data_IF_978226009422
#
_entry.id   IF_978226009422
#
_cell.length_a   1.000
_cell.length_b   1.000
_cell.length_c   1.000
_cell.angle_alpha   90.00
_cell.angle_beta   90.00
_cell.angle_gamma   90.00
#
_symmetry.space_group_name_H-M   'P 1'
#
loop_
_entity.id
_entity.type
_entity.pdbx_description
1 polymer ?
#
# COMPACT_ATOMS: atom_id res chain seq x y z
N UNK A 1 -10.80 -0.33 4.07
CA UNK A 1 -9.84 -0.22 3.83
C UNK A 1 -8.76 -0.32 2.44
N UNK A 2 -8.34 0.56 1.59
CA UNK A 2 -8.37 0.39 0.43
C UNK A 2 -6.91 -0.01 0.34
N UNK A 3 -6.46 -0.56 1.43
CA UNK A 3 -5.07 -1.76 1.03
C UNK A 3 -5.33 -3.35 -0.08
N UNK A 4 -4.49 -3.53 -1.07
CA UNK A 4 -4.45 -4.06 -1.89
C UNK A 4 -3.54 -5.16 -1.74
N UNK A 5 -2.48 -4.99 -0.74
CA UNK A 5 -1.23 -6.34 -0.66
C UNK A 5 -0.98 -5.76 0.53
N UNK A 6 -0.70 -6.61 1.65
CA UNK A 6 -0.23 -6.76 2.91
C UNK A 6 0.55 -7.89 3.48
N UNK A 7 1.33 -7.72 4.40
CA UNK A 7 2.19 -8.61 4.64
C UNK A 7 1.25 -10.26 6.27
N UNK A 8 0.79 -11.04 5.95
CA UNK A 8 0.26 -11.98 6.54
C UNK A 8 -1.62 -12.04 6.50
N UNK A 9 -1.68 -12.34 7.65
CA UNK A 9 -3.47 -12.61 7.86
C UNK A 9 -4.36 -11.56 7.92
N UNK A 10 -3.33 -10.05 8.43
CA UNK A 10 -4.09 -8.97 8.72
C UNK A 10 -2.99 -7.74 8.41
N UNK A 11 -3.64 -6.74 8.13
CA UNK A 11 -2.31 -5.63 7.63
C UNK A 11 -2.34 -5.09 9.07
N UNK A 12 -0.66 -4.56 8.66
CA UNK A 12 -0.47 -3.87 9.70
C UNK A 12 -0.26 -2.37 9.71
N UNK A 13 0.13 -1.75 11.04
CA UNK A 13 0.78 -0.48 11.06
C UNK A 13 1.80 0.01 9.68
N UNK A 14 2.88 -0.88 9.65
CA UNK A 14 3.90 -0.30 8.39
C UNK A 14 2.97 -0.58 7.14
N UNK A 15 2.29 -1.33 6.94
CA UNK A 15 2.06 -1.76 5.53
C UNK A 15 0.98 -0.19 5.16
N UNK A 16 0.16 -0.25 5.99
CA UNK A 16 -0.58 1.16 5.99
C UNK A 16 0.49 2.42 5.23
N UNK A 17 1.41 2.34 5.55
CA UNK A 17 2.06 3.67 5.50
C UNK A 17 2.81 3.72 4.33
N UNK A 18 2.81 2.10 3.64
CA UNK A 18 3.66 2.51 2.60
C UNK A 18 2.52 2.85 1.23
N UNK A 19 2.56 3.70 0.26
CA UNK A 19 2.44 3.84 -0.80
C UNK A 19 1.75 2.71 -1.65
N UNK A 20 2.58 1.51 -2.15
CA UNK A 20 2.52 1.01 -2.79
C UNK A 20 1.51 -0.26 -3.04
N UNK A 21 1.10 -0.53 -1.75
CA UNK A 21 0.46 -1.57 -0.86
C UNK A 21 -1.31 -1.16 -0.78
N UNK A 22 -1.41 -0.05 -2.02
CA UNK A 22 -2.89 0.77 -2.19
C UNK A 22 -2.65 0.17 -3.57
N UNK A 23 -1.85 -0.08 -4.44
CA UNK A 23 -2.11 -0.38 -5.92
C UNK A 23 -2.22 -1.95 -6.64
N UNK A 24 -3.28 -1.75 -7.12
CA UNK A 24 -3.52 -3.09 -8.00
C UNK A 24 -2.26 -3.82 -8.65
N UNK A 25 -2.46 -5.14 -9.35
CA UNK A 25 -1.43 -5.67 -9.77
C UNK A 25 -0.97 -5.06 -11.24
N UNK A 26 -2.33 -4.90 -11.83
CA UNK A 26 -1.94 -3.81 -13.20
C UNK A 26 -1.48 -2.17 -12.66
N UNK A 27 -1.43 -1.67 -11.64
CA UNK A 27 -1.00 -0.25 -11.70
C UNK A 27 0.21 -0.58 -11.26
N UNK A 28 0.67 -1.51 -10.49
CA UNK A 28 1.77 -1.83 -10.01
C UNK A 28 2.71 -2.20 -11.48
N UNK A 29 2.52 -3.29 -12.30
CA UNK A 29 3.16 -3.47 -13.47
C UNK A 29 3.50 -2.52 -14.19
N UNK A 30 2.47 -1.26 -14.26
CA UNK A 30 2.49 -0.23 -14.95
C UNK A 30 3.65 0.58 -14.34
N UNK A 31 3.69 0.54 -13.28
CA UNK A 31 4.55 0.85 -12.28
C UNK A 31 5.97 0.77 -12.39
N UNK A 32 6.13 -0.34 -12.77
CA UNK A 32 7.53 -1.30 -12.69
C UNK A 32 8.44 -0.87 -14.26
N UNK A 33 7.27 -1.25 -15.28
CA UNK A 33 7.76 -0.85 -16.71
C UNK A 33 7.93 0.48 -16.68
N UNK A 34 7.55 1.84 -15.86
CA UNK A 34 8.04 3.09 -15.61
C UNK A 34 9.38 3.41 -15.41
N UNK A 35 9.56 2.53 -14.29
CA UNK A 35 10.34 2.51 -13.78
C UNK A 35 12.05 2.02 -14.12
N UNK A 36 11.52 0.87 -14.82
CA UNK A 36 13.03 0.07 -15.82
C UNK A 36 13.18 0.97 -16.83
N UNK A 37 11.63 1.51 -17.41
CA UNK A 37 11.65 2.02 -19.32
C UNK A 37 12.70 3.72 -18.85
N UNK A 38 13.18 3.93 -17.46
CA UNK A 38 13.60 5.79 -17.11
C UNK A 38 14.76 4.83 -16.73
N UNK A 39 15.23 4.11 -16.06
CA UNK A 39 16.77 3.57 -15.87
C UNK A 39 17.31 3.25 -17.50
N UNK A 40 17.10 2.20 -18.13
CA UNK A 40 17.08 2.07 -19.88
C UNK A 40 17.71 3.33 -20.28
N UNK A 41 17.02 4.20 -20.11
CA UNK A 41 17.00 6.12 -21.22
C UNK A 41 17.92 6.46 -20.32
N UNK A 42 18.91 6.19 -18.87
CA UNK A 42 19.43 6.94 -18.21
C UNK A 42 20.77 5.90 -19.09
N UNK A 43 20.85 4.88 -19.00
CA UNK A 43 22.34 4.02 -19.42
C UNK A 43 22.16 4.48 -20.64
N UNK A 44 21.42 4.57 -21.75
CA UNK A 44 21.47 5.15 -23.00
C UNK A 44 22.43 5.93 -23.24
N UNK A 45 21.79 6.93 -22.34
CA UNK A 45 22.15 8.37 -22.18
C UNK A 45 23.72 8.54 -22.06
N UNK A 46 23.79 7.48 -20.60
CA UNK A 46 25.31 6.89 -20.07
C UNK A 46 26.45 6.70 -21.31
N UNK A 47 25.99 5.76 -21.79
CA UNK A 47 26.42 5.23 -23.19
C UNK A 47 26.62 6.01 -24.17
N UNK A 48 25.75 7.15 -24.76
CA UNK A 48 26.21 7.99 -25.34
C UNK A 48 27.36 9.35 -24.76
N UNK A 49 27.48 9.09 -23.38
CA UNK A 49 28.39 9.78 -23.03
C UNK A 49 28.10 11.65 -23.13
N UNK A 50 26.44 11.59 -22.97
CA UNK A 50 25.60 12.75 -23.14
C UNK A 50 25.42 13.08 -21.22
N UNK A 51 26.52 14.30 -20.82
CA UNK A 51 26.05 14.49 -19.57
C UNK A 51 24.56 15.49 -19.44
N UNK A 52 24.20 14.91 -18.20
CA UNK A 52 22.78 14.82 -17.89
C UNK A 52 22.88 15.68 -16.45
N UNK A 53 22.24 16.70 -16.04
CA UNK A 53 22.27 17.28 -14.88
C UNK A 53 20.51 16.72 -14.10
N UNK A 54 21.08 16.80 -12.79
CA UNK A 54 19.44 16.70 -12.87
C UNK A 54 18.53 17.00 -12.54
N UNK A 55 18.34 18.22 -13.24
CA UNK A 55 17.06 18.88 -13.95
C UNK A 55 16.91 18.76 -15.11
N UNK A 56 17.52 18.01 -15.97
CA UNK A 56 17.08 17.28 -17.29
C UNK A 56 16.45 15.62 -17.03
N UNK A 57 17.19 15.15 -16.24
CA UNK A 57 16.34 13.84 -15.02
C UNK A 57 15.28 13.99 -14.94
N UNK A 58 14.64 15.32 -14.10
CA UNK A 58 13.44 15.63 -13.86
C UNK A 58 12.59 15.98 -15.12
N UNK A 59 13.14 16.84 -15.63
CA UNK A 59 12.17 17.10 -17.03
C UNK A 59 11.83 15.87 -17.94
N UNK A 60 12.58 14.96 -18.52
CA UNK A 60 12.37 13.71 -18.93
C UNK A 60 11.76 13.18 -18.24
N UNK A 61 11.67 13.03 -16.96
CA UNK A 61 10.66 11.92 -15.90
C UNK A 61 9.23 12.62 -16.17
N UNK A 62 9.32 13.82 -15.95
CA UNK A 62 8.07 14.47 -16.54
C UNK A 62 7.39 14.34 -18.30
N UNK A 63 8.25 14.65 -18.91
CA UNK A 63 7.79 14.11 -20.54
C UNK A 63 7.59 12.87 -20.60
N UNK A 64 8.18 11.71 -20.10
CA UNK A 64 7.59 10.48 -19.49
C UNK A 64 6.71 10.32 -19.09
N UNK A 65 5.80 10.32 -17.66
CA UNK A 65 4.87 10.50 -17.52
C UNK A 65 4.19 10.83 -18.73
N UNK A 66 3.99 12.56 -18.69
CA UNK A 66 2.98 13.25 -20.05
C UNK A 66 2.48 12.29 -21.35
N UNK A 67 3.67 11.59 -21.39
CA UNK A 67 3.99 10.08 -23.01
C UNK A 67 2.93 9.25 -22.47
N UNK A 68 2.66 8.93 -21.48
CA UNK A 68 2.21 7.69 -20.36
C UNK A 68 0.56 8.00 -20.16
N UNK A 69 0.52 9.10 -20.55
CA UNK A 69 -0.95 9.71 -19.85
C UNK A 69 -1.23 10.00 -18.37
N UNK A 70 0.13 10.06 -18.09
CA UNK A 70 -0.05 10.01 -16.28
C UNK A 70 -0.10 11.63 -16.37
N UNK A 71 -0.84 11.68 -15.13
CA UNK A 71 -0.84 13.56 -14.54
C UNK A 71 0.42 14.07 -14.00
N UNK A 72 1.38 14.69 -14.48
CA UNK A 72 2.54 15.11 -13.88
C UNK A 72 1.78 16.03 -12.78
N UNK A 73 2.59 16.04 -11.54
CA UNK A 73 2.35 16.90 -10.49
C UNK A 73 2.92 18.05 -10.50
N UNK A 74 1.82 19.11 -10.60
CA UNK A 74 2.61 20.44 -10.63
C UNK A 74 2.77 21.16 -9.20
N UNK A 75 4.12 21.35 -9.22
CA UNK A 75 5.04 21.19 -7.22
C UNK A 75 4.66 20.52 -6.24
N UNK A 76 4.22 20.52 -5.14
CA UNK A 76 4.81 20.10 -4.13
C UNK A 76 3.62 19.11 -3.69
N UNK A 77 2.36 19.24 -4.50
CA UNK A 77 1.08 19.34 -3.93
C UNK A 77 0.26 19.86 -2.76
N UNK A 78 -0.84 19.60 -1.98
CA UNK A 78 -1.59 20.33 -1.27
C UNK A 78 -1.41 19.08 -0.14
N UNK A 79 -1.25 18.06 0.26
CA UNK A 79 -1.25 17.09 1.19
C UNK A 79 0.16 16.54 1.42
N UNK A 80 0.80 17.12 2.51
CA UNK A 80 1.86 16.43 3.24
C UNK A 80 2.39 14.89 3.94
N UNK A 81 2.92 14.77 3.91
CA UNK A 81 3.00 12.91 4.39
C UNK A 81 2.71 13.00 5.50
N UNK A 82 2.99 13.84 6.41
CA UNK A 82 2.05 13.71 7.54
C UNK A 82 0.57 13.61 7.87
N UNK A 83 -0.08 14.52 7.06
CA UNK A 83 -0.96 14.47 6.74
C UNK A 83 -1.72 13.26 6.12
N UNK A 84 -1.21 12.59 5.21
CA UNK A 84 -1.30 11.10 4.53
C UNK A 84 -0.99 10.25 5.88
N UNK A 85 -0.41 9.98 6.42
CA UNK A 85 -0.08 9.16 7.50
C UNK A 85 -1.49 9.33 8.57
N UNK A 86 -1.45 10.62 9.37
CA UNK A 86 -3.01 10.68 9.73
C UNK A 86 -4.52 9.97 9.57
N UNK A 87 -4.03 10.28 8.11
CA UNK A 87 -5.70 9.34 7.46
C UNK A 87 -5.60 8.38 7.48
N UNK A 88 -4.56 7.81 7.34
CA UNK A 88 -4.47 6.07 7.43
C UNK A 88 -4.51 4.71 8.28
N UNK A 89 -3.67 6.09 9.09
CA UNK A 89 -3.60 5.66 10.70
C UNK A 89 -5.29 5.83 11.50
N UNK A 90 -5.95 6.65 11.22
CA UNK A 90 -7.21 6.82 11.33
C UNK A 90 -8.48 5.88 10.82
N UNK A 91 -7.94 5.24 9.45
CA UNK A 91 -8.82 4.69 8.87
C UNK A 91 -8.26 3.07 9.21
N UNK A 92 -7.13 3.05 9.80
CA UNK A 92 -6.71 1.87 10.38
C UNK A 92 -7.33 1.73 11.67
N UNK A 93 -7.63 2.65 12.39
CA UNK A 93 -8.08 2.37 14.38
C UNK A 93 -9.25 1.97 13.73
N UNK A 94 -10.21 2.64 12.51
CA UNK A 94 -11.65 2.00 12.57
C UNK A 94 -11.54 0.31 12.12
N UNK A 95 -10.82 0.01 10.93
CA UNK A 95 -10.35 -1.16 10.90
C UNK A 95 -10.42 -2.09 11.96
N UNK A 96 -9.24 -1.80 12.76
CA UNK A 96 -8.81 -2.58 14.26
C UNK A 96 -10.16 -2.66 15.12
N UNK A 97 -11.06 -1.91 14.86
CA UNK A 97 -12.41 -1.95 16.02
C UNK A 97 -13.75 -3.15 14.92
N UNK A 98 -13.35 -3.03 13.95
CA UNK A 98 -14.38 -3.52 12.96
C UNK A 98 -13.53 -5.36 12.72
N UNK A 99 -12.69 -5.56 12.47
CA UNK A 99 -12.02 -6.32 12.29
C UNK A 99 -11.56 -7.72 14.02
N UNK A 100 -12.35 -8.39 13.85
CA UNK A 100 -12.16 -9.07 15.18
C UNK A 100 -11.55 -9.97 14.55
N UNK A 101 -9.67 -10.20 15.47
CA UNK A 101 -9.03 -11.02 15.00
C UNK A 101 -9.49 -12.50 14.82
N UNK A 102 -8.68 -13.53 14.13
CA UNK A 102 -9.00 -15.02 14.14
C UNK A 102 -9.23 -15.26 15.61
N UNK A 103 -7.90 -14.98 16.53
CA UNK A 103 -7.34 -15.57 17.88
C UNK A 103 -9.03 -15.13 19.05
N UNK A 104 -9.04 -14.19 18.14
CA UNK A 104 -10.45 -13.94 19.54
C UNK A 104 -12.15 -14.69 19.01
N UNK A 105 -11.66 -14.99 17.36
CA UNK A 105 -13.11 -15.65 17.14
C UNK A 105 -13.09 -16.87 17.87
N UNK A 106 -11.99 -18.20 17.22
CA UNK A 106 -11.65 -19.09 18.44
C UNK A 106 -11.95 -18.95 19.57
N UNK A 107 -11.55 -18.06 20.70
CA UNK A 107 -11.79 -17.83 21.77
C UNK A 107 -13.19 -17.67 22.08
N UNK A 108 -13.99 -16.92 21.36
CA UNK A 108 -15.34 -16.70 21.36
C UNK A 108 -16.44 -17.94 21.36
N UNK A 109 -16.10 -18.95 20.17
CA UNK A 109 -16.04 -20.51 19.94
C UNK A 109 -15.89 -21.35 21.06
N UNK A 110 -14.93 -21.46 21.61
CA UNK A 110 -14.25 -22.14 22.95
C UNK A 110 -14.97 -21.64 24.01
N UNK A 111 -15.45 -20.72 24.23
CA UNK A 111 -16.05 -20.44 25.14
C UNK A 111 -17.98 -20.68 25.05
N UNK A 112 -18.73 -20.66 23.64
CA UNK A 112 -19.34 -21.23 23.23
C UNK A 112 -19.60 -22.45 23.31
N UNK A 113 -18.26 -23.54 23.23
CA UNK A 113 -18.28 -24.90 23.77
C UNK A 113 -18.41 -25.22 25.07
N UNK A 114 -17.72 -24.66 25.62
CA UNK A 114 -17.99 -24.85 27.06
C UNK A 114 -18.87 -24.68 27.41
N UNK A 115 -19.81 -23.20 27.34
CA UNK A 115 -21.28 -23.19 28.18
C UNK A 115 -22.22 -24.27 27.55
N UNK A 116 -22.43 -24.84 26.06
CA UNK A 116 -23.16 -26.02 25.45
C UNK A 116 -22.85 -26.91 26.43
N UNK A 117 -21.39 -27.37 26.71
CA UNK A 117 -20.80 -28.20 27.65
C UNK A 117 -21.58 -28.31 29.69
N UNK A 118 -21.33 -27.52 29.42
CA UNK A 118 -21.86 -27.06 31.02
C UNK A 118 -23.42 -26.89 31.27
N UNK A 119 -24.20 -27.02 29.72
CA UNK A 119 -25.61 -26.87 30.04
C UNK A 119 -26.15 -28.37 29.68
N UNK A 120 -25.44 -29.25 29.16
CA UNK A 120 -25.53 -30.51 28.53
C UNK A 120 -25.70 -31.21 29.51
N UNK A 121 -24.28 -31.12 30.73
CA UNK A 121 -23.79 -31.71 32.26
C UNK A 121 -24.52 -30.83 33.24
N UNK A 122 -26.01 -29.73 33.19
CA UNK A 122 -26.46 -29.62 34.16
C UNK A 122 -27.95 -29.92 34.05
N UNK A 123 -28.12 -31.05 32.71
CA UNK A 123 -29.64 -31.76 32.35
C UNK A 123 -29.44 -32.75 32.83
N UNK A 124 -28.42 -33.35 33.29
CA UNK A 124 -28.12 -35.07 33.95
C UNK A 124 -28.28 -34.52 35.46
#
# INVERSE_FOLDING_TARGET
>A
MGLTSFSGDMPTLKDIGVAKNYLKEDELKVLNNLVSGYFDFAEIQAMRHNPMYMDDYIRHLDSLLSSTGEAVLDGSGTISHAKAIEKATTEYRKYQVQAIAPVEQEYLDTIKRLEKEAKSKSKE
#
